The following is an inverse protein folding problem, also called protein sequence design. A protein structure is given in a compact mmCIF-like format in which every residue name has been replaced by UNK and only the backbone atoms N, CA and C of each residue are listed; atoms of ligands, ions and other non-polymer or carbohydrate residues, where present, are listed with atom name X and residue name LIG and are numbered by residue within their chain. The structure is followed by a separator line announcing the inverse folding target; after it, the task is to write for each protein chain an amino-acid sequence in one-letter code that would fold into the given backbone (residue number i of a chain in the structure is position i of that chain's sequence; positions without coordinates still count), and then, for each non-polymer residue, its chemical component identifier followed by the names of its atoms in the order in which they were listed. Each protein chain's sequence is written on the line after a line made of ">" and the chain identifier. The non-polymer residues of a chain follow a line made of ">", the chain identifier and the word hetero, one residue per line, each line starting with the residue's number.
data_IF_743778339450
#
_entry.id   IF_743778339450
#
_cell.length_a   1.000
_cell.length_b   1.000
_cell.length_c   1.000
_cell.angle_alpha   90.00
_cell.angle_beta   90.00
_cell.angle_gamma   90.00
#
_symmetry.space_group_name_H-M   'P 1'
#
loop_
_entity.id
_entity.type
_entity.pdbx_description
1 polymer ?
#
# COMPACT_ATOMS: atom_id res chain seq x y z
N UNK A 1 -6.01 62.52 13.71
CA UNK A 1 -4.54 62.35 13.83
C UNK A 1 -4.87 60.77 14.87
N UNK A 2 -4.27 59.76 14.09
CA UNK A 2 -4.44 58.32 14.57
C UNK A 2 -3.31 57.80 15.10
N UNK A 3 -3.27 57.50 16.45
CA UNK A 3 -2.14 56.13 16.65
C UNK A 3 -2.58 55.24 17.94
N UNK A 4 -2.48 54.56 17.40
CA UNK A 4 -1.94 52.62 17.59
C UNK A 4 -2.25 52.68 18.97
N UNK A 5 -2.99 51.64 19.62
CA UNK A 5 -2.25 50.42 20.23
C UNK A 5 -2.40 48.99 20.21
N UNK A 6 -1.40 48.45 20.12
CA UNK A 6 -1.50 47.19 19.67
C UNK A 6 -1.69 46.40 20.52
N UNK A 7 -3.01 45.43 20.38
CA UNK A 7 -3.11 44.25 21.20
C UNK A 7 -2.58 43.33 20.38
N UNK A 8 -1.37 42.35 20.94
CA UNK A 8 -1.21 40.85 20.84
C UNK A 8 -2.13 39.69 21.12
N UNK A 9 -2.65 39.30 20.03
CA UNK A 9 -3.16 37.83 20.48
C UNK A 9 -2.12 36.79 20.39
N UNK A 10 -2.02 36.42 21.68
CA UNK A 10 -1.30 35.25 21.67
C UNK A 10 -2.22 34.12 21.34
N UNK A 11 -1.45 33.48 20.07
CA UNK A 11 -1.93 32.23 19.77
C UNK A 11 -2.00 31.11 20.60
N UNK A 12 -3.15 30.89 21.21
CA UNK A 12 -3.39 29.30 21.76
C UNK A 12 -2.44 28.04 21.56
N UNK A 13 -1.45 27.60 21.78
CA UNK A 13 -1.26 26.91 21.32
C UNK A 13 -1.82 25.25 20.84
N UNK A 14 -1.87 25.11 19.93
CA UNK A 14 -2.30 23.77 18.90
C UNK A 14 -1.41 22.88 19.90
N UNK A 15 -2.35 21.91 20.96
CA UNK A 15 -2.11 20.73 21.60
C UNK A 15 -0.90 19.87 20.63
N UNK A 16 -0.49 19.65 21.09
CA UNK A 16 0.62 19.04 20.88
C UNK A 16 0.33 17.67 20.81
N UNK A 17 0.15 16.87 18.95
CA UNK A 17 -0.55 15.16 19.15
C UNK A 17 0.88 14.56 19.97
N UNK A 18 0.56 13.91 21.08
CA UNK A 18 1.17 13.29 21.86
C UNK A 18 1.32 11.82 21.02
N UNK A 19 2.43 11.09 20.94
CA UNK A 19 2.58 10.01 20.27
C UNK A 19 1.90 8.95 21.13
N UNK A 20 0.99 8.09 20.65
CA UNK A 20 0.81 6.91 20.65
C UNK A 20 1.22 5.60 20.28
N UNK A 21 2.31 5.41 20.56
CA UNK A 21 2.96 4.38 19.53
C UNK A 21 3.58 3.46 20.54
N UNK A 22 3.21 2.30 20.06
CA UNK A 22 3.83 1.15 20.47
C UNK A 22 5.31 0.68 19.88
N UNK A 23 6.00 0.56 21.59
CA UNK A 23 7.39 0.65 21.36
C UNK A 23 8.90 -0.92 20.53
N UNK A 24 7.81 -1.40 19.67
CA UNK A 24 8.04 -2.70 19.02
C UNK A 24 8.99 -2.55 17.87
N UNK A 25 10.35 -2.12 17.70
CA UNK A 25 11.36 -2.13 16.64
C UNK A 25 10.82 -3.44 15.95
N UNK A 26 10.89 -2.70 14.57
CA UNK A 26 10.84 -4.30 13.47
C UNK A 26 12.35 -3.45 12.99
N UNK A 27 13.25 -4.04 13.06
CA UNK A 27 14.76 -3.63 11.95
C UNK A 27 14.35 -4.12 10.87
N UNK A 28 14.51 -3.27 9.98
CA UNK A 28 15.10 -3.51 8.49
C UNK A 28 16.43 -3.75 8.80
N UNK A 29 16.32 -5.49 8.58
CA UNK A 29 17.73 -5.83 8.76
C UNK A 29 18.89 -5.71 7.28
N UNK A 30 18.73 -4.75 6.55
CA UNK A 30 19.48 -3.70 5.44
C UNK A 30 19.40 -2.41 5.47
N UNK A 31 21.01 -2.34 4.73
CA UNK A 31 21.11 -0.35 4.95
C UNK A 31 20.36 -0.22 3.53
N UNK A 32 19.23 0.94 3.99
CA UNK A 32 18.88 1.68 3.20
C UNK A 32 19.38 3.27 2.57
N UNK A 33 19.36 3.66 1.66
CA UNK A 33 19.96 5.26 0.90
C UNK A 33 18.50 5.78 1.89
N UNK A 34 18.93 6.82 2.27
CA UNK A 34 17.90 7.76 2.70
C UNK A 34 18.39 9.15 1.65
N UNK A 35 17.60 9.36 0.99
CA UNK A 35 17.56 10.51 -0.18
C UNK A 35 17.26 11.77 0.28
N UNK A 36 18.41 12.67 0.59
CA UNK A 36 18.08 13.99 1.03
C UNK A 36 17.03 14.93 -0.36
N UNK A 37 16.18 15.96 0.31
CA UNK A 37 15.22 16.01 -0.43
C UNK A 37 15.15 17.53 -1.40
N UNK A 38 16.71 17.47 -2.23
CA UNK A 38 16.85 18.52 -2.70
C UNK A 38 15.80 18.29 -4.13
N UNK A 39 15.11 19.14 -3.98
CA UNK A 39 14.44 19.98 -5.00
C UNK A 39 15.50 20.42 -6.05
N UNK A 40 15.65 19.20 -7.03
CA UNK A 40 16.40 20.23 -7.90
C UNK A 40 15.93 21.55 -8.65
N UNK A 41 16.05 22.45 -8.30
CA UNK A 41 15.46 23.81 -8.57
C UNK A 41 15.52 24.25 -9.84
N UNK A 42 15.88 23.48 -10.49
CA UNK A 42 16.43 23.89 -11.96
C UNK A 42 16.53 23.31 -13.66
N UNK A 43 15.15 22.26 -13.12
CA UNK A 43 14.72 21.91 -14.42
C UNK A 43 13.06 22.18 -14.42
N UNK A 44 12.89 23.04 -15.10
CA UNK A 44 11.36 23.82 -15.81
C UNK A 44 10.89 22.82 -16.40
N UNK A 45 10.10 22.00 -15.82
CA UNK A 45 9.14 20.75 -15.93
C UNK A 45 8.03 21.11 -16.55
N UNK A 46 7.51 21.28 -17.41
CA UNK A 46 5.92 21.35 -18.17
C UNK A 46 5.07 20.56 -17.86
N UNK A 47 5.58 18.54 -17.70
CA UNK A 47 4.65 17.72 -17.77
C UNK A 47 3.78 17.54 -16.78
N UNK A 48 2.80 16.77 -16.58
CA UNK A 48 2.40 15.44 -15.29
C UNK A 48 3.31 15.20 -15.00
N UNK A 49 4.24 14.33 -15.51
CA UNK A 49 4.99 13.28 -14.67
C UNK A 49 6.06 13.96 -14.16
N UNK A 50 6.44 15.36 -14.08
CA UNK A 50 7.60 15.94 -13.29
C UNK A 50 6.87 16.27 -11.51
N UNK A 51 5.94 16.09 -11.96
CA UNK A 51 5.33 16.09 -10.22
C UNK A 51 6.12 14.52 -9.61
N UNK A 52 6.41 13.78 -9.88
CA UNK A 52 7.28 12.73 -9.56
C UNK A 52 8.43 13.17 -8.42
N UNK A 53 8.79 13.94 -9.25
CA UNK A 53 10.49 14.24 -8.68
C UNK A 53 10.28 15.05 -6.98
N UNK A 54 8.97 15.80 -7.11
CA UNK A 54 8.25 16.09 -5.92
C UNK A 54 8.23 14.96 -4.58
N UNK A 55 8.84 15.50 -3.22
CA UNK A 55 9.00 15.01 -2.28
C UNK A 55 7.28 15.43 -1.62
N UNK A 56 6.20 14.56 -1.58
CA UNK A 56 4.96 14.45 -0.46
C UNK A 56 5.10 14.89 0.86
N UNK A 57 6.09 14.77 1.42
CA UNK A 57 6.55 15.07 2.65
C UNK A 57 5.93 13.96 3.35
N UNK A 58 6.45 13.66 4.43
CA UNK A 58 6.50 12.78 5.68
C UNK A 58 4.47 12.56 5.76
N UNK A 59 3.98 11.70 5.94
CA UNK A 59 2.74 11.35 6.27
C UNK A 59 2.37 12.50 7.38
N UNK A 60 1.34 12.98 7.52
CA UNK A 60 0.25 13.57 8.59
C UNK A 60 -0.29 12.50 10.03
N UNK A 61 0.15 13.08 11.04
CA UNK A 61 -0.15 12.62 12.15
C UNK A 61 -1.98 12.68 12.20
N UNK A 62 -3.37 11.79 12.07
CA UNK A 62 -3.69 11.64 12.80
C UNK A 62 -4.07 11.49 13.48
N UNK A 63 -5.59 11.49 13.98
CA UNK A 63 -6.58 11.04 15.39
C UNK A 63 -6.99 9.11 14.98
N UNK A 64 -6.43 8.40 15.21
CA UNK A 64 -6.78 6.90 15.14
C UNK A 64 -8.29 6.92 15.45
N UNK A 65 -8.68 6.44 14.96
CA UNK A 65 -10.33 5.81 14.34
C UNK A 65 -10.40 4.89 16.15
N UNK A 66 -11.09 4.53 16.39
CA UNK A 66 -11.51 3.41 17.06
C UNK A 66 -12.29 2.41 16.51
N UNK A 67 -11.45 0.74 16.63
CA UNK A 67 -11.34 -0.04 16.11
C UNK A 67 -10.63 -1.12 15.66
N UNK A 68 -10.10 -0.48 14.54
CA UNK A 68 -9.10 -1.68 14.02
C UNK A 68 -7.40 -1.75 14.62
N UNK A 69 -7.01 -0.90 15.68
CA UNK A 69 -6.23 -1.46 16.26
C UNK A 69 -6.48 -2.62 17.47
N UNK A 70 -7.42 -2.67 17.92
CA UNK A 70 -8.19 -3.76 18.82
C UNK A 70 -8.40 -5.07 17.98
N UNK A 71 -9.04 -4.99 16.62
CA UNK A 71 -9.47 -6.05 16.00
C UNK A 71 -8.93 -5.83 14.33
N UNK A 72 -7.84 -6.37 13.82
CA UNK A 72 -6.98 -5.91 12.28
C UNK A 72 -8.46 -6.88 11.98
N UNK A 73 -8.57 -8.39 12.00
CA UNK A 73 -9.16 -9.19 11.43
C UNK A 73 -10.62 -8.41 10.29
N UNK A 74 -11.20 -7.53 11.47
CA UNK A 74 -12.42 -6.92 11.39
C UNK A 74 -12.58 -5.80 10.25
N UNK A 75 -10.75 -5.45 10.13
CA UNK A 75 -11.03 -4.48 9.34
C UNK A 75 -10.16 -4.53 7.59
N UNK A 76 -9.70 -5.76 7.41
CA UNK A 76 -8.54 -5.96 6.82
C UNK A 76 -9.24 -7.28 5.48
N UNK A 77 -8.96 -7.17 4.78
CA UNK A 77 -9.61 -7.48 3.61
C UNK A 77 -7.90 -8.73 3.14
N UNK A 78 -7.79 -9.77 2.62
CA UNK A 78 -6.53 -10.12 1.93
C UNK A 78 -7.40 -10.47 0.58
N UNK A 79 -6.65 -9.37 -0.16
CA UNK A 79 -6.26 -9.65 -2.04
C UNK A 79 -5.37 -10.52 -2.52
N UNK A 80 -5.95 -12.02 -3.27
CA UNK A 80 -4.83 -12.76 -3.95
C UNK A 80 -5.13 -12.79 -4.93
N UNK A 81 -4.57 -12.41 -6.03
CA UNK A 81 -4.35 -12.67 -7.15
C UNK A 81 -3.41 -13.73 -7.45
N UNK A 82 -4.01 -14.60 -8.34
CA UNK A 82 -3.35 -16.12 -9.01
C UNK A 82 -3.62 -16.52 -10.00
N UNK A 83 -2.92 -17.67 -10.51
CA UNK A 83 -3.26 -18.64 -11.58
C UNK A 83 -2.88 -19.56 -12.03
N UNK A 84 -4.32 -20.57 -11.44
CA UNK A 84 -3.98 -21.82 -11.28
C UNK A 84 -3.10 -22.19 -10.02
N UNK A 85 -3.08 -21.63 -9.03
CA UNK A 85 -2.01 -22.69 -7.63
C UNK A 85 -2.38 -22.58 -6.80
N UNK A 86 -3.54 -23.31 -6.58
CA UNK A 86 -4.27 -23.77 -5.84
C UNK A 86 -3.60 -24.23 -4.24
N UNK A 87 -2.99 -25.03 -4.24
CA UNK A 87 -1.83 -25.47 -3.20
C UNK A 87 -0.72 -24.07 -2.56
N UNK A 88 -0.84 -23.12 -3.51
CA UNK A 88 0.07 -22.21 -2.70
C UNK A 88 -0.70 -21.23 -2.27
N UNK A 89 -2.02 -20.81 -2.86
CA UNK A 89 -2.96 -20.17 -2.15
C UNK A 89 -3.45 -20.64 -0.90
N UNK A 90 -3.69 -22.30 -0.95
CA UNK A 90 -4.36 -22.79 0.44
C UNK A 90 -3.03 -22.69 1.57
N UNK A 91 -1.89 -22.69 1.31
CA UNK A 91 -0.81 -22.86 2.15
C UNK A 91 -0.86 -21.22 2.94
N UNK A 92 -0.59 -20.15 1.84
CA UNK A 92 -0.56 -18.53 2.25
C UNK A 92 -1.95 -18.57 3.11
N UNK A 93 -3.10 -18.94 2.44
CA UNK A 93 -4.62 -18.81 3.82
C UNK A 93 -4.07 -19.65 4.79
N UNK A 94 -3.46 -20.65 5.22
CA UNK A 94 -3.35 -21.71 6.44
C UNK A 94 -2.27 -20.57 7.16
N UNK A 95 -1.18 -20.40 6.71
CA UNK A 95 -0.44 -19.32 7.43
C UNK A 95 -1.06 -18.45 8.39
N UNK A 96 -1.58 -17.20 7.45
CA UNK A 96 -2.63 -16.01 8.00
C UNK A 96 -3.45 -16.38 9.12
N UNK A 97 -4.83 -18.11 9.00
CA UNK A 97 -5.50 -18.08 9.62
C UNK A 97 -4.35 -18.30 11.30
N UNK A 98 -3.16 -18.95 11.13
CA UNK A 98 -2.58 -18.87 12.34
C UNK A 98 -2.65 -17.78 13.51
N UNK A 99 -2.13 -17.12 12.76
CA UNK A 99 -1.93 -15.64 13.58
C UNK A 99 -3.34 -14.64 13.48
N UNK A 100 -4.33 -14.59 12.17
CA UNK A 100 -5.74 -14.01 11.61
C UNK A 100 -6.46 -15.52 11.90
N UNK A 101 -7.04 -16.20 12.65
CA UNK A 101 -8.01 -16.80 12.71
C UNK A 101 -9.40 -16.45 11.61
N UNK A 102 -9.95 -15.35 11.72
CA UNK A 102 -11.01 -14.99 11.08
C UNK A 102 -10.80 -13.46 10.06
N UNK A 103 -9.50 -14.10 9.80
CA UNK A 103 -9.35 -12.67 8.59
C UNK A 103 -10.34 -13.40 7.33
N UNK A 104 -10.64 -12.57 6.76
CA UNK A 104 -11.02 -12.77 5.02
C UNK A 104 -10.33 -12.80 4.23
N UNK A 105 -10.35 -13.65 3.15
CA UNK A 105 -9.40 -13.64 1.73
C UNK A 105 -10.98 -13.45 0.97
N UNK A 106 -9.94 -12.90 0.12
CA UNK A 106 -11.01 -12.93 -1.97
C UNK A 106 -9.11 -13.43 -2.57
N UNK A 107 -9.75 -14.53 -2.99
CA UNK A 107 -8.92 -14.89 -4.36
C UNK A 107 -9.78 -14.66 -5.58
N UNK A 108 -8.97 -14.04 -6.52
CA UNK A 108 -8.79 -14.21 -7.92
C UNK A 108 -8.25 -14.71 -9.03
N UNK A 109 -8.53 -15.92 -9.61
CA UNK A 109 -7.66 -17.05 -10.36
C UNK A 109 -8.22 -16.94 -11.23
N UNK A 110 -7.23 -16.20 -11.82
CA UNK A 110 -7.16 -15.65 -13.73
C UNK A 110 -7.07 -17.16 -14.66
N UNK A 111 -6.83 -17.97 -14.22
CA UNK A 111 -7.20 -19.02 -15.07
C UNK A 111 -8.48 -19.78 -15.59
N UNK A 112 -8.66 -19.89 -16.91
CA UNK A 112 -9.41 -19.70 -18.00
C UNK A 112 -10.86 -20.95 -17.20
N UNK A 113 -11.97 -20.55 -17.50
CA UNK A 113 -12.90 -21.53 -16.82
C UNK A 113 -12.61 -22.92 -17.49
N UNK A 114 -12.76 -24.19 -16.83
CA UNK A 114 -12.75 -25.13 -17.25
C UNK A 114 -11.82 -25.99 -17.05
N UNK A 115 -10.82 -25.66 -16.64
CA UNK A 115 -9.61 -26.38 -15.80
C UNK A 115 -9.90 -26.81 -14.72
N UNK A 116 -8.73 -27.71 -14.24
CA UNK A 116 -9.35 -29.34 -13.17
C UNK A 116 -9.15 -28.38 -11.66
N UNK A 117 -9.38 -27.48 -11.27
CA UNK A 117 -8.67 -26.50 -10.35
C UNK A 117 -10.12 -26.20 -9.59
N UNK A 118 -10.92 -26.33 -10.37
CA UNK A 118 -12.71 -26.23 -9.70
C UNK A 118 -12.93 -27.16 -8.55
N UNK A 119 -12.72 -28.47 -8.23
CA UNK A 119 -12.93 -29.34 -7.75
C UNK A 119 -12.37 -29.24 -6.18
N UNK A 120 -10.52 -28.58 -6.42
CA UNK A 120 -9.69 -28.50 -5.13
C UNK A 120 -10.60 -27.33 -4.50
N UNK A 121 -10.98 -26.05 -5.55
CA UNK A 121 -11.74 -25.22 -4.68
C UNK A 121 -12.81 -25.63 -4.16
N UNK A 122 -13.89 -26.24 -4.84
CA UNK A 122 -15.21 -26.49 -3.91
C UNK A 122 -15.34 -27.31 -2.37
N UNK A 123 -14.04 -28.08 -2.98
CA UNK A 123 -13.91 -28.59 -1.38
C UNK A 123 -13.64 -27.81 -0.18
N UNK A 124 -12.57 -27.21 -0.90
CA UNK A 124 -11.96 -26.37 0.19
C UNK A 124 -13.12 -25.16 0.96
N UNK A 125 -13.79 -24.81 0.01
CA UNK A 125 -15.11 -24.23 0.11
C UNK A 125 -15.95 -24.63 0.77
N UNK A 126 -16.91 -25.54 0.74
CA UNK A 126 -17.55 -26.40 1.41
C UNK A 126 -17.56 -25.70 3.30
N UNK A 127 -15.86 -25.93 3.29
CA UNK A 127 -15.75 -25.78 5.05
C UNK A 127 -15.16 -24.55 5.42
N UNK A 128 -15.28 -23.11 4.25
CA UNK A 128 -14.36 -22.49 4.63
C UNK A 128 -14.96 -20.77 3.68
N UNK A 129 -16.05 -21.49 3.20
CA UNK A 129 -16.94 -20.29 2.14
C UNK A 129 -17.36 -18.80 2.98
N UNK A 130 -17.47 -18.58 4.80
CA UNK A 130 -17.53 -17.86 5.11
C UNK A 130 -16.47 -16.58 5.05
N UNK A 131 -15.16 -17.46 4.95
CA UNK A 131 -13.36 -16.54 5.49
C UNK A 131 -13.63 -16.56 3.99
N UNK A 132 -13.57 -17.40 2.85
CA UNK A 132 -12.63 -17.39 1.84
C UNK A 132 -14.06 -17.18 0.55
N UNK A 133 -13.81 -15.75 -0.02
CA UNK A 133 -14.17 -15.60 -1.04
C UNK A 133 -13.32 -15.94 -2.32
N UNK A 134 -13.72 -17.18 -3.49
CA UNK A 134 -12.94 -17.42 -4.75
C UNK A 134 -14.11 -17.17 -5.81
N UNK A 135 -13.20 -16.00 -6.99
CA UNK A 135 -13.82 -16.17 -8.32
C UNK A 135 -13.08 -16.72 -9.27
N UNK A 136 -13.18 -17.04 -10.11
CA UNK A 136 -12.25 -17.75 -11.29
C UNK A 136 -12.91 -16.49 -12.64
N UNK A 137 -11.99 -16.33 -13.26
CA UNK A 137 -11.99 -15.39 -14.48
C UNK A 137 -12.47 -16.41 -15.57
N UNK A 138 -13.16 -15.40 -16.76
CA UNK A 138 -13.24 -16.05 -18.00
C UNK A 138 -12.40 -16.20 -18.87
N UNK A 139 -11.40 -15.53 -18.63
CA UNK A 139 -10.53 -15.13 -19.77
C UNK A 139 -8.81 -14.62 -18.95
N UNK A 140 -8.01 -14.55 -19.56
CA UNK A 140 -6.78 -14.08 -18.61
C UNK A 140 -6.82 -12.40 -18.96
N UNK A 141 -7.08 -12.28 -17.99
CA UNK A 141 -7.04 -10.59 -17.44
C UNK A 141 -5.65 -9.69 -17.63
N UNK A 142 -4.89 -10.32 -16.87
CA UNK A 142 -3.76 -10.02 -15.95
C UNK A 142 -3.75 -9.59 -14.89
N UNK A 143 -2.68 -9.25 -13.83
CA UNK A 143 -2.53 -8.88 -12.48
C UNK A 143 -3.72 -7.49 -12.47
N UNK A 144 -3.40 -6.66 -13.09
CA UNK A 144 -4.45 -5.19 -12.79
C UNK A 144 -5.60 -5.14 -12.56
N UNK A 145 -6.31 -5.98 -13.74
CA UNK A 145 -7.88 -6.60 -14.04
C UNK A 145 -8.03 -7.36 -13.13
N UNK A 146 -7.34 -8.60 -12.81
CA UNK A 146 -7.41 -9.21 -11.89
C UNK A 146 -7.45 -8.95 -10.16
N UNK A 147 -6.69 -7.99 -9.97
CA UNK A 147 -6.60 -7.22 -8.95
C UNK A 147 -7.53 -6.25 -8.58
N UNK A 148 -8.01 -5.50 -9.46
CA UNK A 148 -9.47 -5.21 -10.02
C UNK A 148 -10.86 -5.39 -9.81
N UNK A 149 -10.72 -6.68 -9.89
CA UNK A 149 -12.44 -7.40 -9.71
C UNK A 149 -12.41 -7.87 -8.02
N UNK A 150 -10.94 -8.46 -7.43
CA UNK A 150 -11.12 -8.53 -6.25
C UNK A 150 -10.90 -7.00 -5.30
N UNK A 151 -10.77 -5.90 -5.79
CA UNK A 151 -11.25 -4.35 -5.06
C UNK A 151 -12.89 -4.27 -5.02
N UNK A 152 -13.17 -4.76 -6.11
CA UNK A 152 -14.82 -4.44 -6.18
C UNK A 152 -15.31 -5.16 -4.81
N UNK A 153 -14.91 -6.76 -4.55
CA UNK A 153 -15.42 -7.33 -3.36
C UNK A 153 -14.83 -7.05 -2.29
N UNK A 154 -14.08 -5.91 -1.71
CA UNK A 154 -13.37 -5.80 -0.84
C UNK A 154 -14.71 -5.01 -0.16
N UNK A 155 -15.17 -5.07 1.19
CA UNK A 155 -15.86 -4.27 2.15
C UNK A 155 -15.14 -3.55 3.51
N UNK A 156 -14.09 -3.71 3.87
CA UNK A 156 -13.24 -3.84 4.83
C UNK A 156 -12.64 -2.43 4.64
N UNK A 157 -12.24 -1.46 6.06
CA UNK A 157 -11.29 0.04 5.75
C UNK A 157 -9.84 -0.08 4.66
N UNK A 158 -9.51 -1.20 5.10
CA UNK A 158 -8.13 -1.75 4.66
C UNK A 158 -8.36 -2.99 3.95
N UNK A 159 -7.45 -3.18 2.71
CA UNK A 159 -7.42 -4.52 2.25
C UNK A 159 -5.31 -4.77 2.22
N UNK A 160 -5.00 -6.27 1.81
CA UNK A 160 -3.57 -6.34 2.49
C UNK A 160 -3.26 -6.83 0.50
N UNK A 161 -3.20 -6.56 -0.08
CA UNK A 161 -2.43 -7.33 -1.47
C UNK A 161 -1.34 -8.11 -1.07
N UNK A 162 -1.58 -9.39 -1.72
CA UNK A 162 -0.20 -10.19 -1.60
C UNK A 162 -0.37 -11.20 -2.14
N UNK A 163 1.16 -11.85 -2.62
CA UNK A 163 0.97 -12.70 -3.67
C UNK A 163 0.90 -14.24 -3.22
N UNK A 164 0.02 -15.47 -4.19
CA UNK A 164 0.42 -16.85 -3.86
C UNK A 164 1.04 -17.45 -3.05
N UNK A 165 2.06 -17.15 -3.25
CA UNK A 165 3.63 -17.56 -2.52
C UNK A 165 3.52 -17.35 -1.11
N UNK A 166 3.50 -16.21 -0.85
CA UNK A 166 3.72 -15.69 0.61
C UNK A 166 3.11 -16.69 1.56
N UNK A 167 4.29 -16.23 2.74
CA UNK A 167 3.84 -16.78 4.11
C UNK A 167 3.75 -15.69 4.74
N UNK A 168 2.50 -15.96 5.94
CA UNK A 168 3.02 -14.67 6.92
C UNK A 168 3.70 -15.45 7.78
N UNK A 169 4.62 -14.14 8.27
CA UNK A 169 5.48 -13.94 8.93
C UNK A 169 4.58 -14.41 10.65
N UNK A 170 5.91 -14.89 11.67
CA UNK A 170 5.31 -15.07 12.97
C UNK A 170 4.91 -14.01 13.71
N UNK A 171 5.76 -12.76 13.65
CA UNK A 171 5.75 -11.42 14.03
C UNK A 171 4.58 -10.84 13.42
N UNK A 172 3.94 -10.14 14.62
CA UNK A 172 2.74 -8.69 14.34
C UNK A 172 2.67 -7.83 13.14
N UNK A 173 3.76 -8.22 12.09
CA UNK A 173 3.78 -7.26 11.06
C UNK A 173 2.28 -6.45 10.54
N UNK A 174 0.83 -7.24 10.24
CA UNK A 174 -0.07 -6.82 9.97
C UNK A 174 -0.55 -5.48 10.63
N UNK A 175 -0.49 -5.85 12.66
CA UNK A 175 -0.52 -4.94 13.33
C UNK A 175 0.06 -3.49 13.00
N UNK A 176 1.15 -3.54 13.24
CA UNK A 176 1.88 -2.40 12.82
C UNK A 176 1.82 -1.71 11.58
N UNK A 177 1.24 -2.49 10.25
CA UNK A 177 1.46 -2.00 9.26
C UNK A 177 -0.40 -0.68 9.47
N UNK A 178 -1.75 -1.48 9.87
CA UNK A 178 -2.62 -1.62 10.62
C UNK A 178 -2.33 0.42 11.35
N UNK A 179 -1.57 -0.44 12.60
CA UNK A 179 -1.37 0.83 13.22
C UNK A 179 -0.67 2.08 12.54
N UNK A 180 0.22 2.28 11.74
CA UNK A 180 0.79 3.53 10.77
C UNK A 180 -0.82 3.87 9.93
N UNK A 181 -1.40 3.09 9.36
CA UNK A 181 -2.55 3.40 8.53
C UNK A 181 -3.69 4.55 9.74
N UNK A 182 -3.39 3.71 10.65
CA UNK A 182 -4.84 4.33 11.45
C UNK A 182 -3.97 6.01 12.56
N UNK A 183 -2.71 6.21 12.52
CA UNK A 183 -2.33 7.26 13.10
C UNK A 183 -1.79 7.91 12.06
N UNK A 184 -1.78 7.65 10.93
CA UNK A 184 -1.28 8.43 9.67
C UNK A 184 -2.24 9.04 8.23
N UNK A 185 -2.25 9.76 7.78
CA UNK A 185 -3.05 9.84 6.24
C UNK A 185 -2.28 9.07 5.32
N UNK A 186 -1.47 8.11 5.70
CA UNK A 186 -1.21 7.14 4.65
C UNK A 186 -1.99 6.58 3.86
N UNK A 187 -2.15 6.47 2.05
CA UNK A 187 -2.70 5.30 1.51
C UNK A 187 -1.91 4.20 1.97
N UNK A 188 -0.89 3.53 1.52
CA UNK A 188 -0.70 2.75 1.12
C UNK A 188 1.11 2.51 2.30
N UNK A 189 0.53 0.90 3.13
CA UNK A 189 1.87 0.67 3.73
C UNK A 189 2.41 -0.77 3.33
N UNK A 190 3.58 -0.78 2.95
CA UNK A 190 4.17 -2.30 3.05
C UNK A 190 5.46 -2.25 3.46
N UNK A 191 5.87 -3.65 3.68
CA UNK A 191 7.05 -4.42 4.18
C UNK A 191 8.42 -4.53 3.10
N UNK A 192 9.00 -4.48 3.40
CA UNK A 192 10.54 -5.54 2.70
C UNK A 192 11.38 -4.95 1.24
N UNK A 193 10.80 -3.80 1.02
CA UNK A 193 10.98 -3.45 -0.22
C UNK A 193 10.47 -2.04 0.30
N UNK A 194 11.57 -1.27 -0.80
CA UNK A 194 11.60 0.47 -1.00
C UNK A 194 11.98 0.76 -2.09
N UNK A 195 11.47 1.80 -3.02
CA UNK A 195 11.79 2.19 -3.92
C UNK A 195 11.50 3.66 -3.74
N UNK A 196 12.27 4.94 -5.03
CA UNK A 196 12.02 6.10 -5.03
C UNK A 196 11.97 6.21 -6.57
N UNK A 197 11.16 6.93 -7.31
CA UNK A 197 10.80 7.57 -8.48
C UNK A 197 12.20 8.75 -8.08
N UNK A 198 12.70 8.80 -9.57
CA UNK A 198 13.48 10.34 -9.86
C UNK A 198 13.10 10.35 -11.84
N UNK A 199 12.65 11.26 -12.08
CA UNK A 199 12.19 11.62 -13.53
C UNK A 199 13.76 12.74 -13.80
N UNK A 200 14.02 12.04 -15.25
CA UNK A 200 15.09 12.86 -15.43
C UNK A 200 14.82 13.31 -17.01
N UNK A 201 14.93 14.85 -17.24
CA UNK A 201 14.85 14.95 -18.98
C UNK A 201 16.31 15.18 -19.41
N UNK A 202 16.97 14.07 -20.54
CA UNK A 202 17.82 14.15 -21.57
C UNK A 202 17.48 15.14 -23.00
N UNK A 203 18.26 15.92 -22.57
CA UNK A 203 17.96 17.52 -23.70
C UNK A 203 18.48 16.90 -25.09
N UNK A 204 19.92 16.48 -24.88
CA UNK A 204 20.77 15.97 -26.23
C UNK A 204 19.90 14.60 -26.70
N UNK A 205 19.35 14.06 -25.97
CA UNK A 205 18.41 12.97 -26.96
C UNK A 205 17.12 13.41 -26.90
N UNK A 206 16.31 14.28 -26.67
CA UNK A 206 15.11 14.59 -26.02
C UNK A 206 14.21 13.90 -25.68
N UNK A 207 14.80 12.88 -24.63
CA UNK A 207 14.13 11.87 -24.09
C UNK A 207 13.53 12.39 -22.65
N UNK A 208 12.58 11.51 -22.17
CA UNK A 208 12.85 11.49 -20.52
C UNK A 208 12.08 9.98 -20.22
N UNK A 209 13.25 10.23 -18.58
CA UNK A 209 14.21 8.99 -18.31
C UNK A 209 12.70 8.91 -16.92
N UNK A 210 12.48 8.26 -16.54
CA UNK A 210 12.13 7.22 -15.46
C UNK A 210 12.80 6.54 -14.70
N UNK A 211 13.49 6.30 -13.79
CA UNK A 211 14.40 5.81 -13.00
C UNK A 211 13.56 5.59 -11.81
N UNK A 212 13.62 4.27 -11.43
CA UNK A 212 13.57 3.94 -9.81
C UNK A 212 14.73 3.37 -9.14
N UNK A 213 14.99 4.04 -7.76
CA UNK A 213 15.92 3.67 -7.18
C UNK A 213 15.67 2.58 -6.19
N UNK A 214 15.98 1.52 -6.09
CA UNK A 214 15.56 0.28 -4.92
C UNK A 214 16.27 0.48 -3.44
N UNK A 215 16.48 0.45 -2.53
CA UNK A 215 16.58 0.22 -1.34
C UNK A 215 16.50 1.78 -0.90
N UNK A 216 15.64 2.82 -1.45
CA UNK A 216 16.08 3.92 -1.21
C UNK A 216 14.42 4.85 -0.22
N UNK A 217 15.01 5.41 0.47
CA UNK A 217 13.91 5.96 1.19
C UNK A 217 13.84 7.90 1.78
N UNK A 218 12.64 8.48 1.75
CA UNK A 218 12.91 9.47 2.17
C UNK A 218 13.02 9.72 3.50
N UNK A 219 12.24 10.78 4.19
CA UNK A 219 12.48 10.78 5.91
C UNK A 219 11.65 9.67 6.72
N UNK A 220 11.88 9.48 7.99
CA UNK A 220 11.19 9.05 8.80
C UNK A 220 9.80 9.34 8.98
N UNK A 221 8.87 8.11 9.50
CA UNK A 221 8.13 8.72 9.68
C UNK A 221 7.72 9.03 11.74
N UNK A 222 7.36 10.12 11.37
CA UNK A 222 6.78 10.39 13.23
C UNK A 222 6.22 9.96 13.75
N UNK A 223 6.59 9.30 15.16
CA UNK A 223 6.44 8.26 16.16
C UNK A 223 5.83 6.67 15.89
N UNK A 224 6.89 6.50 14.62
CA UNK A 224 7.03 4.97 13.80
C UNK A 224 8.19 4.67 13.32
N UNK A 225 8.89 3.91 14.43
CA UNK A 225 10.24 3.38 14.53
C UNK A 225 10.88 2.73 13.38
N UNK A 226 11.71 2.97 12.42
CA UNK A 226 12.17 2.17 11.65
C UNK A 226 10.99 2.41 10.04
N UNK A 227 10.36 3.00 10.33
CA UNK A 227 9.07 3.32 9.32
C UNK A 227 9.25 4.99 8.23
N UNK A 228 9.51 4.81 7.29
CA UNK A 228 10.09 5.74 6.10
C UNK A 228 8.78 5.98 5.13
N UNK A 229 9.00 7.49 4.74
CA UNK A 229 8.22 7.71 3.79
C UNK A 229 9.03 7.16 1.98
N UNK A 230 8.32 6.82 1.08
CA UNK A 230 8.72 6.27 0.09
C UNK A 230 7.91 6.50 -0.88
N UNK A 231 8.49 6.00 -2.37
CA UNK A 231 7.20 6.05 -3.60
C UNK A 231 6.44 4.86 -3.81
N UNK A 232 7.30 3.86 -3.82
CA UNK A 232 6.83 2.54 -3.33
C UNK A 232 7.25 1.11 -3.37
N UNK A 233 6.78 0.85 -2.60
CA UNK A 233 6.91 -0.86 -1.82
C UNK A 233 7.12 -2.20 -2.76
N UNK A 234 6.90 -3.20 -2.45
CA UNK A 234 6.78 -4.61 -3.07
C UNK A 234 5.20 -4.93 -3.55
N UNK A 235 4.67 -5.91 -4.32
CA UNK A 235 3.80 -6.60 -4.38
C UNK A 235 2.61 -7.22 -2.72
N UNK A 236 3.44 -7.04 -1.95
CA UNK A 236 2.79 -7.36 -0.82
C UNK A 236 2.93 -5.98 0.44
N UNK A 237 1.73 -5.15 0.58
CA UNK A 237 1.27 -4.20 0.81
C UNK A 237 0.12 -3.74 1.57
N UNK A 238 -0.51 -3.09 2.26
CA UNK A 238 -1.60 -2.68 3.23
C UNK A 238 -2.16 -1.39 2.36
N UNK A 239 -3.22 -1.19 1.83
CA UNK A 239 -4.05 0.03 1.27
C UNK A 239 -5.12 0.43 1.97
N UNK A 240 -5.18 1.70 1.89
CA UNK A 240 -6.47 2.34 2.14
C UNK A 240 -7.87 1.79 1.17
N UNK A 241 -8.89 1.01 1.46
CA UNK A 241 -9.60 0.26 -0.22
C UNK A 241 -9.94 1.87 -0.78
N UNK A 242 -10.72 2.63 0.34
CA UNK A 242 -11.38 4.29 -0.47
C UNK A 242 -9.98 4.77 -1.31
N UNK A 243 -8.99 5.39 -1.25
CA UNK A 243 -7.75 5.83 -1.25
C UNK A 243 -7.46 5.08 -2.87
N UNK A 244 -7.55 3.83 -3.25
CA UNK A 244 -7.36 3.47 -4.20
C UNK A 244 -8.81 2.86 -5.10
N UNK A 245 -9.50 2.92 -4.48
CA UNK A 245 -10.76 3.26 -5.71
C UNK A 245 -11.08 4.82 -5.70
N UNK A 246 -10.21 5.65 -5.23
CA UNK A 246 -10.50 7.17 -5.87
C UNK A 246 -9.13 7.24 -7.31
N UNK A 247 -8.26 6.56 -6.66
CA UNK A 247 -7.71 6.51 -8.13
C UNK A 247 -7.82 5.21 -8.82
N UNK A 248 -9.28 5.19 -9.02
CA UNK A 248 -9.44 3.64 -10.10
C UNK A 248 -9.03 2.62 -10.31
N UNK A 249 -8.08 2.26 -8.93
CA UNK A 249 -7.35 0.70 -8.90
C UNK A 249 -6.37 0.85 -10.01
N UNK A 250 -5.72 -0.42 -10.99
CA UNK A 250 -5.11 -0.30 -11.46
C UNK A 250 -5.28 -0.45 -12.71
N UNK A 251 -4.37 0.02 -13.57
CA UNK A 251 -4.35 0.26 -15.16
C UNK A 251 -4.74 -1.24 -15.50
N UNK A 252 -5.73 -1.17 -16.65
CA UNK A 252 -6.43 -2.62 -16.73
C UNK A 252 -6.16 -2.40 -17.93
N UNK A 253 -5.03 -1.63 -18.71
CA UNK A 253 -4.29 -2.46 -19.75
C UNK A 253 -3.53 -2.78 -19.76
N UNK A 254 -2.59 -2.65 -18.10
CA UNK A 254 -1.22 -3.09 -17.88
C UNK A 254 -1.70 -4.59 -17.40
N UNK A 255 -1.53 -5.71 -18.25
CA UNK A 255 -1.72 -7.27 -17.95
C UNK A 255 -0.10 -7.71 -17.27
N UNK A 256 0.86 -7.19 -17.02
CA UNK A 256 1.78 -7.55 -16.42
C UNK A 256 2.73 -6.44 -16.14
N UNK A 257 3.60 -6.19 -15.05
CA UNK A 257 4.44 -5.16 -14.76
C UNK A 257 3.79 -3.46 -14.59
N UNK A 258 2.35 -4.03 -13.71
CA UNK A 258 1.38 -2.48 -13.31
C UNK A 258 2.01 -1.83 -12.06
N UNK A 259 3.00 -2.32 -11.08
CA UNK A 259 2.89 -2.34 -10.15
C UNK A 259 3.82 -0.76 -10.27
N UNK A 260 4.53 -0.37 -11.28
CA UNK A 260 5.09 0.85 -11.53
C UNK A 260 4.02 1.94 -11.34
N UNK A 261 3.07 1.88 -12.41
CA UNK A 261 2.28 2.85 -13.16
C UNK A 261 1.06 2.82 -11.53
N UNK A 262 0.58 1.65 -10.77
CA UNK A 262 -0.07 2.05 -10.13
C UNK A 262 0.72 3.03 -8.75
N UNK A 263 1.98 3.03 -8.31
CA UNK A 263 2.63 3.91 -7.54
C UNK A 263 2.71 5.02 -7.99
N UNK A 264 3.09 5.69 -9.45
CA UNK A 264 3.60 6.67 -10.18
C UNK A 264 1.95 7.31 -9.84
N UNK A 265 0.84 6.36 -10.06
CA UNK A 265 -0.27 7.07 -10.17
C UNK A 265 -0.53 7.84 -8.61
N UNK A 266 -0.33 6.89 -7.85
CA UNK A 266 -0.82 7.06 -6.46
C UNK A 266 -0.50 8.03 -5.94
N UNK A 267 1.29 8.26 -6.12
CA UNK A 267 1.66 9.19 -5.96
C UNK A 267 1.43 10.70 -6.56
N UNK A 268 0.99 10.50 -7.95
CA UNK A 268 0.75 11.61 -9.00
C UNK A 268 -0.53 12.14 -8.26
N UNK A 269 -1.61 11.50 -7.86
CA UNK A 269 -2.70 11.58 -6.96
C UNK A 269 -2.79 12.23 -5.61
N UNK A 270 -1.38 12.66 -5.51
CA UNK A 270 -0.99 13.05 -3.44
C UNK A 270 -1.42 11.80 -2.52
N UNK A 271 -1.26 10.80 -3.14
CA UNK A 271 -1.68 10.01 -2.26
C UNK A 271 -0.40 9.38 -1.17
N UNK A 272 0.07 9.08 0.17
CA UNK A 272 1.47 8.34 0.23
C UNK A 272 1.53 6.99 0.43
#
# INVERSE_FOLDING_TARGET
>A
MLIVHQIIFSMKSQKRFECKGSEDTVTLKSKVKVIGTARDSKTTCDFPICGLNSNLGPPKLIKAEKGCSDNVESCVTILCKTHNRFLLVKRMIKSAWRLYPEIKTIVVDDENKGVKTSLLWQNFLLSHHKKVCYTQLDDWTGIGLGRNYGLQLIKTKYFLSIDDDVIFPKQKTLEKLVSVMENTDTAVAGSNTASVFKVKFNREANQTILSHTLKAVYEKIPCFNNCYTLDMVGNAFLAKTSDIIDINGWDGQQKLQENVDFFIRLKLAGKK
#
